data_IF_340069872170
#
_entry.id   IF_340069872170
#
_cell.length_a   1.000
_cell.length_b   1.000
_cell.length_c   1.000
_cell.angle_alpha   90.00
_cell.angle_beta   90.00
_cell.angle_gamma   90.00
#
_symmetry.space_group_name_H-M   'P 1'
#
loop_
_entity.id
_entity.type
_entity.pdbx_description
1 polymer ?
#
# COMPACT_ATOMS: atom_id res chain seq x y z
N UNK A 1 3.01 -3.11 22.25
CA UNK A 1 2.81 -3.20 20.74
C UNK A 1 4.33 -4.04 20.00
N UNK A 2 3.26 -4.68 19.33
CA UNK A 2 4.02 -5.49 17.90
C UNK A 2 3.82 -5.49 17.23
N UNK A 3 4.48 -4.29 16.29
CA UNK A 3 4.90 -3.98 14.89
C UNK A 3 5.59 -4.55 14.10
N UNK A 4 5.23 -4.69 12.32
CA UNK A 4 5.53 -5.35 11.88
C UNK A 4 5.71 -4.14 10.54
N UNK A 5 6.90 -4.25 10.02
CA UNK A 5 7.86 -2.98 9.03
C UNK A 5 7.70 -4.11 7.51
N UNK A 6 7.09 -3.55 6.71
CA UNK A 6 7.02 -4.44 5.48
C UNK A 6 7.00 -3.51 4.66
N UNK A 7 8.31 -4.30 4.03
CA UNK A 7 8.68 -3.27 2.40
C UNK A 7 9.18 -4.87 1.08
N UNK A 8 9.18 -4.14 0.00
CA UNK A 8 9.25 -4.98 -1.19
C UNK A 8 10.46 -4.53 -1.42
N UNK A 9 11.28 -4.39 -0.94
CA UNK A 9 12.55 -4.44 -0.97
C UNK A 9 13.82 -4.56 -0.04
N UNK A 10 14.99 -4.74 0.54
CA UNK A 10 15.75 -4.89 1.78
C UNK A 10 16.18 -3.29 1.76
N UNK A 11 16.16 -1.98 0.85
CA UNK A 11 17.12 -1.18 0.65
C UNK A 11 16.36 -0.05 1.16
N UNK A 12 14.84 -0.34 1.09
CA UNK A 12 13.85 1.15 0.95
C UNK A 12 13.80 1.46 2.69
N UNK A 13 13.88 0.65 3.74
CA UNK A 13 14.08 0.67 5.33
C UNK A 13 14.94 0.18 6.04
N UNK A 14 15.60 0.51 6.66
CA UNK A 14 16.60 0.23 7.70
C UNK A 14 15.79 0.35 9.54
N UNK A 15 15.63 -0.83 10.63
CA UNK A 15 14.85 -0.65 11.34
C UNK A 15 15.38 -1.95 12.16
N UNK A 16 15.23 -1.70 13.26
CA UNK A 16 15.30 -2.54 14.40
C UNK A 16 14.18 -3.47 14.89
N UNK A 17 12.62 -3.03 14.07
CA UNK A 17 11.46 -3.69 14.57
C UNK A 17 11.60 -5.04 13.48
N UNK A 18 10.90 -5.72 13.70
CA UNK A 18 10.28 -7.00 12.72
C UNK A 18 9.85 -6.59 11.79
N UNK A 19 11.17 -6.61 10.26
CA UNK A 19 11.07 -6.51 9.09
C UNK A 19 11.00 -7.55 8.03
N UNK A 20 9.96 -7.67 7.44
CA UNK A 20 9.30 -8.53 5.77
C UNK A 20 9.48 -7.95 4.66
N UNK A 21 10.78 -8.40 4.10
CA UNK A 21 10.86 -8.16 2.51
C UNK A 21 9.71 -8.92 2.08
N UNK A 22 8.83 -8.29 1.07
CA UNK A 22 7.77 -9.23 0.65
C UNK A 22 8.55 -9.80 -1.03
N UNK A 23 9.22 -9.37 -1.79
CA UNK A 23 9.47 -8.92 -2.78
C UNK A 23 8.04 -7.84 -3.73
N UNK A 24 8.67 -7.61 -4.50
CA UNK A 24 7.72 -6.47 -5.48
C UNK A 24 6.64 -6.49 -5.96
N UNK A 25 5.39 -6.16 -5.97
CA UNK A 25 4.28 -6.13 -6.54
C UNK A 25 3.63 -6.62 -5.29
N UNK A 26 1.71 -6.59 -5.84
CA UNK A 26 0.99 -6.44 -4.93
C UNK A 26 0.58 -8.52 -4.89
N UNK A 27 0.97 -9.55 -5.87
CA UNK A 27 0.70 -10.55 -5.03
C UNK A 27 1.59 -11.23 -4.42
N UNK A 28 3.14 -10.73 -4.79
CA UNK A 28 4.00 -11.12 -3.64
C UNK A 28 3.48 -10.49 -1.99
N UNK A 29 3.58 -9.43 -1.90
CA UNK A 29 3.30 -8.65 -0.70
C UNK A 29 1.85 -9.28 -0.16
N UNK A 30 0.78 -9.80 -1.16
CA UNK A 30 -0.27 -10.37 -0.29
C UNK A 30 0.14 -11.92 0.46
N UNK A 31 0.67 -12.30 -0.50
CA UNK A 31 1.16 -13.71 0.06
C UNK A 31 2.35 -13.77 0.90
N UNK A 32 2.92 -12.77 1.34
CA UNK A 32 4.13 -12.89 2.43
C UNK A 32 3.51 -12.00 3.76
N UNK A 33 2.78 -11.40 3.33
CA UNK A 33 1.77 -10.53 4.55
C UNK A 33 0.56 -11.85 5.33
N UNK A 34 0.06 -12.29 4.46
CA UNK A 34 -1.02 -13.01 4.81
C UNK A 34 -0.13 -14.27 5.36
N UNK A 35 1.01 -14.85 5.03
CA UNK A 35 1.46 -15.33 5.61
C UNK A 35 2.16 -15.48 7.71
N UNK A 36 2.54 -14.19 7.64
CA UNK A 36 3.79 -13.49 8.77
C UNK A 36 2.17 -13.39 9.74
N UNK A 37 1.11 -12.60 8.87
CA UNK A 37 -0.21 -12.73 9.74
C UNK A 37 -0.75 -13.81 10.76
N UNK A 38 -0.37 -14.77 9.66
CA UNK A 38 -0.97 -16.37 10.13
C UNK A 38 -0.38 -17.03 11.17
N UNK A 39 0.88 -16.66 11.28
CA UNK A 39 2.00 -17.46 12.16
C UNK A 39 2.26 -16.49 13.32
N UNK A 40 1.91 -15.28 13.30
CA UNK A 40 2.24 -14.30 14.60
C UNK A 40 1.19 -13.00 14.44
N UNK A 41 0.55 -13.07 15.75
CA UNK A 41 -0.20 -11.54 16.07
C UNK A 41 0.78 -10.52 16.11
N UNK A 42 0.28 -9.72 15.34
CA UNK A 42 0.73 -8.29 15.13
C UNK A 42 -0.25 -7.19 15.49
N UNK A 43 0.06 -6.00 16.43
CA UNK A 43 -1.02 -5.04 17.08
C UNK A 43 -0.79 -3.56 15.48
N UNK A 44 -0.09 -4.00 14.89
CA UNK A 44 0.57 -2.94 13.60
C UNK A 44 0.91 -3.40 12.52
N UNK A 45 0.93 -3.01 11.40
CA UNK A 45 1.52 -3.58 10.00
C UNK A 45 1.99 -2.10 9.45
N UNK A 46 3.20 -1.51 9.36
CA UNK A 46 3.07 -0.74 8.34
C UNK A 46 3.93 -0.97 7.00
N UNK A 47 3.27 -0.37 6.10
CA UNK A 47 4.33 -0.83 4.67
C UNK A 47 4.54 0.30 4.48
N UNK A 48 6.00 0.46 4.31
CA UNK A 48 6.70 1.38 3.87
C UNK A 48 7.97 1.10 2.68
N UNK A 49 8.09 2.37 1.60
CA UNK A 49 8.38 2.24 0.46
C UNK A 49 8.63 3.51 -0.10
N UNK A 50 9.15 3.03 -1.64
CA UNK A 50 8.95 4.71 -1.91
C UNK A 50 8.10 4.87 -3.19
N UNK A 51 8.18 6.63 -3.52
CA UNK A 51 7.43 6.58 -4.71
C UNK A 51 7.62 7.99 -5.67
N UNK A 52 6.77 8.11 -6.81
CA UNK A 52 6.99 8.90 -7.36
C UNK A 52 5.33 9.89 -7.00
N UNK A 53 5.73 11.52 -6.91
CA UNK A 53 4.40 12.00 -6.92
C UNK A 53 4.18 13.05 -7.89
N UNK A 54 3.22 13.53 -8.68
CA UNK A 54 2.84 13.99 -9.50
C UNK A 54 2.12 15.46 -9.12
N UNK A 55 1.83 15.68 -7.72
CA UNK A 55 1.72 16.85 -6.99
C UNK A 55 3.44 17.54 -6.73
N UNK A 56 3.81 18.64 -7.61
CA UNK A 56 4.72 18.85 -7.54
C UNK A 56 4.79 20.28 -6.01
N UNK A 57 3.87 20.29 -5.32
CA UNK A 57 4.25 20.65 -3.73
C UNK A 57 4.45 20.36 -2.75
N UNK A 58 4.65 18.75 -3.04
CA UNK A 58 5.38 17.83 -2.27
C UNK A 58 7.07 17.88 -2.70
N UNK A 59 7.81 18.16 -1.68
CA UNK A 59 9.33 18.15 -2.18
C UNK A 59 10.27 16.74 -2.17
N UNK A 60 10.96 16.44 -3.28
CA UNK A 60 11.44 15.26 -3.03
C UNK A 60 12.43 15.05 -1.44
N UNK A 61 11.95 13.37 -1.24
CA UNK A 61 12.41 13.25 -0.05
C UNK A 61 10.94 13.63 0.84
N UNK A 62 9.93 14.36 0.53
CA UNK A 62 9.42 14.26 2.38
C UNK A 62 8.78 12.94 2.20
N UNK A 63 8.41 12.57 3.58
CA UNK A 63 7.90 11.49 4.23
C UNK A 63 6.61 11.87 4.42
N UNK A 64 5.71 10.87 3.43
CA UNK A 64 3.97 10.82 3.89
C UNK A 64 3.54 10.01 4.32
N UNK A 65 2.16 9.73 5.02
CA UNK A 65 1.19 8.85 5.31
C UNK A 65 0.66 8.92 4.09
N UNK A 66 0.61 7.49 3.69
CA UNK A 66 -0.72 7.73 2.66
C UNK A 66 -2.09 6.68 3.65
N UNK A 67 -3.35 7.48 3.74
CA UNK A 67 -3.94 7.60 4.35
C UNK A 67 -5.39 6.74 3.16
N UNK A 68 -5.12 7.75 2.07
CA UNK A 68 -6.37 6.92 0.95
C UNK A 68 -4.98 5.64 -0.66
N UNK A 69 -5.52 5.01 -0.80
CA UNK A 69 -5.37 3.87 -1.69
C UNK A 69 -5.94 3.74 -2.73
N UNK A 70 -5.65 3.37 -3.71
CA UNK A 70 -6.73 3.07 -4.81
C UNK A 70 -5.65 2.61 -5.86
N UNK A 71 -6.93 1.10 -6.87
CA UNK A 71 -6.42 0.55 -7.93
C UNK A 71 -7.45 1.12 -9.08
N UNK A 72 -6.67 2.16 -9.69
CA UNK A 72 -7.81 2.73 -10.43
C UNK A 72 -7.40 2.49 -12.04
N UNK A 73 -6.68 1.41 -12.30
CA UNK A 73 -6.64 0.77 -13.56
C UNK A 73 -7.10 -0.56 -13.87
N UNK A 74 -8.00 -1.13 -12.56
CA UNK A 74 -8.66 -2.11 -12.68
C UNK A 74 -10.20 -2.08 -13.33
N UNK A 75 -10.06 -2.76 -14.39
CA UNK A 75 -11.32 -2.87 -15.33
C UNK A 75 -11.28 -3.38 -16.74
N UNK A 76 -11.72 -2.91 -17.58
CA UNK A 76 -11.89 -3.46 -18.99
C UNK A 76 -12.71 -2.19 -19.96
N UNK A 77 -11.65 -2.16 -21.18
CA UNK A 77 -11.77 -1.33 -22.00
C UNK A 77 -13.15 -2.21 -23.23
N UNK A 78 -14.11 -1.07 -23.05
CA UNK A 78 -15.32 -1.42 -24.09
C UNK A 78 -15.11 -0.01 -25.21
N UNK A 79 -14.75 -0.81 -26.39
CA UNK A 79 -14.73 0.32 -27.18
C UNK A 79 -13.32 1.46 -27.02
N UNK A 80 -14.48 3.11 -27.04
CA UNK A 80 -13.11 4.11 -26.47
C UNK A 80 -13.43 4.23 -24.76
N UNK A 81 -14.03 3.38 -24.20
CA UNK A 81 -14.80 3.54 -23.06
C UNK A 81 -13.88 2.80 -21.99
N UNK A 82 -13.34 2.79 -21.24
CA UNK A 82 -12.87 2.38 -19.85
C UNK A 82 -13.67 2.00 -18.59
N UNK A 83 -14.15 0.49 -18.81
CA UNK A 83 -15.19 0.32 -17.36
C UNK A 83 -14.25 0.22 -16.15
N UNK A 84 -14.78 0.80 -15.17
CA UNK A 84 -14.51 0.67 -13.55
C UNK A 84 -15.42 -0.87 -13.50
N UNK A 85 -14.83 -1.99 -12.23
CA UNK A 85 -15.74 -2.94 -11.92
C UNK A 85 -16.94 -2.68 -11.42
N UNK A 86 -17.21 -1.33 -10.64
CA UNK A 86 -18.70 -1.19 -10.30
C UNK A 86 -19.51 -0.63 -11.64
N UNK A 87 -18.73 -0.33 -12.55
CA UNK A 87 -19.83 0.07 -13.91
C UNK A 87 -19.99 -1.21 -14.30
N UNK A 88 -19.10 -2.32 -14.46
CA UNK A 88 -20.02 -3.47 -15.20
C UNK A 88 -20.02 -4.63 -13.69
N UNK A 89 -21.01 -3.77 -13.00
CA UNK A 89 -21.58 -4.34 -11.85
C UNK A 89 -20.98 -5.47 -10.51
N UNK A 90 -19.70 -5.44 -10.98
CA UNK A 90 -18.63 -6.29 -10.75
C UNK A 90 -18.03 -5.52 -8.91
N UNK A 91 -18.17 -6.58 -7.77
CA UNK A 91 -18.09 -6.27 -6.65
C UNK A 91 -16.72 -6.02 -6.00
N UNK A 92 -15.78 -5.62 -6.75
CA UNK A 92 -14.39 -5.12 -6.44
C UNK A 92 -13.81 -4.07 -5.24
N UNK A 93 -12.93 -4.82 -3.74
CA UNK A 93 -12.50 -3.73 -3.35
C UNK A 93 -11.17 -2.88 -4.18
N UNK A 94 -11.69 -1.15 -4.71
CA UNK A 94 -10.48 -0.69 -5.49
C UNK A 94 -9.79 0.12 -4.92
N UNK A 95 -10.84 0.81 -3.27
CA UNK A 95 -10.27 1.64 -2.56
C UNK A 95 -10.14 1.48 -1.36
N UNK A 96 -9.20 1.72 -0.90
CA UNK A 96 -8.89 1.73 0.80
C UNK A 96 -8.64 3.19 1.43
N UNK A 97 -9.55 3.25 2.51
CA UNK A 97 -9.46 4.31 3.39
C UNK A 97 -8.57 4.04 4.66
N UNK A 98 -8.22 4.79 5.24
CA UNK A 98 -7.36 4.73 7.11
C UNK A 98 -7.33 5.83 7.69
N UNK A 99 -7.65 6.15 8.52
CA UNK A 99 -7.03 7.39 9.53
C UNK A 99 -5.74 7.26 9.86
N UNK A 100 -5.54 8.67 9.48
CA UNK A 100 -4.51 8.85 10.12
C UNK A 100 -3.71 8.36 11.36
N UNK A 101 -2.40 7.71 11.21
CA UNK A 101 -2.30 7.03 12.08
C UNK A 101 -0.76 8.05 12.92
N UNK A 102 -0.34 8.79 11.89
CA UNK A 102 1.13 10.10 13.15
C UNK A 102 0.69 11.09 12.36
N UNK A 103 1.50 12.03 13.04
CA UNK A 103 1.46 13.00 12.61
C UNK A 103 2.38 13.94 11.38
N UNK A 104 2.79 12.46 10.57
CA UNK A 104 3.03 13.55 9.08
C UNK A 104 1.75 13.83 7.90
N UNK A 105 2.40 14.70 7.15
CA UNK A 105 1.51 15.15 6.38
C UNK A 105 0.34 14.04 5.50
N UNK A 106 -0.66 13.71 5.47
CA UNK A 106 -1.23 13.03 4.56
C UNK A 106 -1.43 12.69 2.99
N UNK A 107 -1.51 11.99 2.67
CA UNK A 107 -1.92 11.58 1.36
C UNK A 107 -3.07 10.77 0.39
#
# INVERSE_FOLDING_TARGET
MNVLIVSATIKEVQTDYPHLVTGIGMVATAIAVSKALSEKHYDLVVNVGISGSFNRSIPLGSVVEVVKDQLSEIGAQDGSQFLSPTEMGLEVITTVEMPAQTNLPSV
#
